data_IF_657339721439
#
_entry.id   IF_657339721439
#
_cell.length_a   1.000
_cell.length_b   1.000
_cell.length_c   1.000
_cell.angle_alpha   90.00
_cell.angle_beta   90.00
_cell.angle_gamma   90.00
#
_symmetry.space_group_name_H-M   'P 1'
#
loop_
_entity.id
_entity.type
_entity.pdbx_description
1 polymer ?
#
# COMPACT_ATOMS: atom_id res chain seq x y z
N UNK A 1 -44.72 -61.06 0.14
CA UNK A 1 -43.15 -60.43 -0.42
C UNK A 1 -43.58 -58.84 0.51
N UNK A 2 -42.68 -58.44 0.71
CA UNK A 2 -42.38 -57.37 1.60
C UNK A 2 -42.97 -56.96 2.92
N UNK A 3 -42.65 -56.68 3.73
CA UNK A 3 -42.80 -56.03 4.89
C UNK A 3 -41.65 -55.39 5.19
N UNK A 4 -41.57 -54.04 5.23
CA UNK A 4 -40.61 -53.32 5.80
C UNK A 4 -40.20 -52.64 7.35
N UNK A 5 -39.14 -53.38 7.94
CA UNK A 5 -38.87 -53.15 9.19
C UNK A 5 -37.84 -52.07 9.08
N UNK A 6 -38.25 -51.02 9.33
CA UNK A 6 -37.50 -49.64 9.66
C UNK A 6 -36.80 -49.64 11.27
N UNK A 7 -35.66 -50.33 11.23
CA UNK A 7 -34.88 -49.53 12.66
C UNK A 7 -33.92 -49.08 12.65
N UNK A 8 -34.32 -47.76 13.44
CA UNK A 8 -33.87 -46.59 13.67
C UNK A 8 -32.45 -46.98 14.70
N UNK A 9 -31.41 -46.61 13.78
CA UNK A 9 -30.31 -46.62 14.86
C UNK A 9 -30.04 -44.94 15.44
N UNK A 10 -29.66 -45.13 16.64
CA UNK A 10 -29.71 -43.91 17.56
C UNK A 10 -28.23 -43.31 17.38
N UNK A 11 -27.94 -41.97 16.47
CA UNK A 11 -26.57 -41.75 16.12
C UNK A 11 -25.99 -41.22 17.29
N UNK A 12 -26.07 -41.11 18.72
CA UNK A 12 -25.20 -40.57 19.80
C UNK A 12 -24.30 -40.96 20.87
N UNK A 13 -23.64 -41.99 20.59
CA UNK A 13 -23.03 -42.41 20.85
C UNK A 13 -21.73 -42.67 20.59
N UNK A 14 -20.18 -42.09 20.41
CA UNK A 14 -19.52 -42.37 19.99
C UNK A 14 -18.22 -41.18 20.79
N UNK A 15 -18.19 -41.91 22.41
CA UNK A 15 -17.33 -40.47 22.68
C UNK A 15 -15.78 -40.84 22.23
N UNK A 16 -15.14 -39.83 21.35
CA UNK A 16 -13.93 -38.96 20.94
C UNK A 16 -12.90 -39.72 22.19
N UNK A 17 -11.96 -40.33 21.75
CA UNK A 17 -10.83 -40.40 22.45
C UNK A 17 -10.26 -38.90 22.63
N UNK A 18 -9.43 -38.32 23.52
CA UNK A 18 -8.66 -37.25 23.86
C UNK A 18 -7.23 -37.67 23.26
N UNK A 19 -6.44 -37.01 21.90
CA UNK A 19 -5.43 -37.30 21.66
C UNK A 19 -4.29 -36.88 22.31
N UNK A 20 -3.69 -37.82 22.88
CA UNK A 20 -2.28 -37.84 23.68
C UNK A 20 -1.60 -36.49 22.96
N UNK A 21 -0.90 -35.23 23.72
CA UNK A 21 0.17 -34.43 23.39
C UNK A 21 1.24 -35.34 23.68
N UNK A 22 2.11 -36.17 22.86
CA UNK A 22 3.59 -36.36 23.51
C UNK A 22 4.15 -35.13 22.44
N UNK A 23 4.78 -34.40 23.38
CA UNK A 23 6.22 -33.20 23.22
C UNK A 23 7.23 -33.57 23.31
N UNK A 24 8.02 -34.63 21.83
CA UNK A 24 9.28 -34.75 21.59
C UNK A 24 10.20 -33.33 21.10
N UNK A 25 10.66 -32.84 22.42
CA UNK A 25 11.57 -32.29 21.86
C UNK A 25 12.82 -32.83 21.79
N UNK A 26 13.36 -33.34 20.92
CA UNK A 26 15.20 -33.36 20.40
C UNK A 26 15.72 -32.67 19.69
N UNK A 27 17.20 -32.81 19.98
CA UNK A 27 17.85 -32.04 18.91
C UNK A 27 17.99 -30.53 18.19
N UNK A 28 18.95 -29.72 19.29
CA UNK A 28 19.88 -29.16 18.36
C UNK A 28 21.25 -29.82 19.07
N UNK A 29 21.77 -30.33 17.52
CA UNK A 29 23.24 -30.67 17.36
C UNK A 29 23.83 -29.92 16.47
N UNK A 30 24.84 -29.04 16.30
CA UNK A 30 26.01 -28.83 15.60
C UNK A 30 26.30 -29.03 14.34
N UNK A 31 26.01 -27.64 13.48
CA UNK A 31 26.97 -27.56 12.19
C UNK A 31 27.57 -26.13 12.73
N UNK A 32 28.91 -25.26 13.26
CA UNK A 32 30.03 -24.48 12.90
C UNK A 32 31.60 -24.54 13.25
N UNK A 33 31.77 -25.56 12.55
CA UNK A 33 33.28 -25.73 11.81
C UNK A 33 33.35 -25.02 10.77
N UNK A 34 34.35 -24.20 10.16
CA UNK A 34 34.82 -23.91 9.20
C UNK A 34 35.19 -22.38 9.80
N UNK A 35 36.90 -21.94 9.95
CA UNK A 35 37.19 -21.15 10.15
C UNK A 35 38.88 -21.20 9.84
N UNK A 36 39.08 -21.44 9.03
CA UNK A 36 41.13 -21.25 8.31
C UNK A 36 41.54 -19.93 8.44
N UNK A 37 42.67 -20.46 9.00
CA UNK A 37 43.61 -18.88 9.07
C UNK A 37 43.58 -18.31 8.04
N UNK A 38 43.75 -16.79 8.60
CA UNK A 38 44.33 -15.86 7.23
C UNK A 38 45.81 -15.28 6.71
N UNK A 39 46.16 -15.78 5.92
CA UNK A 39 47.63 -15.59 5.26
C UNK A 39 47.74 -13.71 5.45
N UNK A 40 49.13 -13.36 5.67
CA UNK A 40 49.46 -12.04 5.46
C UNK A 40 49.80 -11.62 4.42
N UNK A 41 49.67 -10.81 3.31
CA UNK A 41 49.86 -10.13 2.22
C UNK A 41 50.48 -8.53 2.89
N UNK A 42 51.95 -8.81 2.34
CA UNK A 42 52.55 -7.82 2.88
C UNK A 42 53.06 -6.73 1.55
N UNK A 43 52.61 -5.48 1.53
CA UNK A 43 53.53 -4.20 1.19
C UNK A 43 53.06 -3.87 -0.93
N UNK A 44 52.62 -2.59 -0.73
CA UNK A 44 53.56 -1.87 -0.79
C UNK A 44 53.11 -0.06 -1.37
N UNK A 45 54.08 0.14 -0.39
CA UNK A 45 53.82 2.10 -0.49
C UNK A 45 53.65 2.22 -2.11
N UNK A 46 53.04 3.57 -2.43
CA UNK A 46 52.98 4.33 -3.71
C UNK A 46 52.37 5.74 -2.81
N UNK A 47 53.60 6.37 -2.33
CA UNK A 47 53.44 8.26 -2.45
C UNK A 47 52.89 9.08 -3.36
N UNK A 48 51.64 9.36 -3.34
CA UNK A 48 51.46 10.91 -4.47
C UNK A 48 51.23 11.91 -3.72
N UNK A 49 52.10 12.99 -4.12
CA UNK A 49 52.46 14.17 -3.91
C UNK A 49 50.84 15.04 -3.71
N UNK A 50 51.34 15.86 -2.80
CA UNK A 50 50.23 16.82 -2.94
C UNK A 50 50.99 18.45 -3.02
N UNK A 51 49.94 19.08 -3.79
CA UNK A 51 50.58 20.64 -3.92
C UNK A 51 49.94 21.05 -2.59
N UNK A 52 50.19 22.38 -2.76
CA UNK A 52 49.93 23.08 -1.49
C UNK A 52 49.06 24.46 -1.24
N UNK A 53 48.44 24.57 0.27
CA UNK A 53 47.57 25.37 1.09
C UNK A 53 47.09 26.39 0.12
N UNK A 54 46.05 26.91 0.83
CA UNK A 54 45.64 28.48 1.03
C UNK A 54 44.06 28.65 1.95
N UNK A 55 44.56 28.67 2.56
CA UNK A 55 43.44 29.49 3.40
C UNK A 55 42.76 29.06 4.61
N UNK A 56 43.26 29.16 6.03
CA UNK A 56 42.74 29.12 7.46
C UNK A 56 41.59 29.98 7.08
N UNK A 57 40.55 29.82 8.22
CA UNK A 57 39.53 30.36 9.71
C UNK A 57 38.92 29.16 10.59
N UNK A 58 39.62 28.71 11.52
CA UNK A 58 39.11 28.45 12.53
C UNK A 58 38.10 29.08 13.62
N UNK A 59 37.11 27.99 13.98
CA UNK A 59 36.65 28.64 15.04
C UNK A 59 36.06 27.28 15.60
N UNK A 60 36.57 26.70 16.44
CA UNK A 60 36.36 25.35 17.03
C UNK A 60 34.54 25.40 18.04
N UNK A 61 33.60 24.51 17.93
CA UNK A 61 32.95 24.05 18.65
C UNK A 61 32.67 22.63 18.48
N UNK A 62 33.33 22.23 20.27
CA UNK A 62 33.31 20.56 20.22
C UNK A 62 32.01 20.15 20.48
N UNK A 63 31.96 19.20 20.07
CA UNK A 63 30.76 18.05 20.70
C UNK A 63 30.96 16.54 19.86
N UNK A 64 30.97 15.78 21.11
CA UNK A 64 31.42 14.40 20.55
C UNK A 64 29.86 14.00 20.52
N UNK A 65 30.07 13.12 19.20
CA UNK A 65 28.65 12.74 19.05
C UNK A 65 29.13 10.89 18.36
N UNK A 66 29.11 10.14 19.54
CA UNK A 66 29.29 8.72 19.87
C UNK A 66 28.19 8.03 17.98
N UNK A 67 29.25 7.62 17.30
CA UNK A 67 28.78 7.13 16.09
C UNK A 67 28.15 5.68 16.26
N UNK A 68 27.09 5.83 16.13
CA UNK A 68 25.94 4.41 15.82
C UNK A 68 25.68 3.78 14.53
N UNK A 69 26.67 2.75 13.91
CA UNK A 69 26.84 2.01 12.98
C UNK A 69 25.00 2.07 12.74
N UNK A 70 24.59 2.79 12.22
CA UNK A 70 23.20 2.41 11.40
C UNK A 70 23.42 1.96 10.05
N UNK A 71 23.47 0.91 9.93
CA UNK A 71 23.12 -0.14 8.51
C UNK A 71 22.02 0.83 8.09
N UNK A 72 21.86 1.79 7.22
CA UNK A 72 21.23 2.50 6.22
C UNK A 72 20.65 1.60 4.95
N UNK A 73 19.41 0.48 5.46
CA UNK A 73 18.71 0.22 4.11
C UNK A 73 18.10 0.65 3.13
N UNK A 74 18.87 1.91 2.39
CA UNK A 74 18.22 2.14 0.88
C UNK A 74 17.56 1.58 0.54
N UNK A 75 16.07 1.74 0.94
CA UNK A 75 14.74 1.60 -0.15
C UNK A 75 15.23 2.00 -1.59
N UNK A 76 15.78 1.38 -2.02
CA UNK A 76 16.26 2.00 -3.73
C UNK A 76 14.50 1.85 -4.45
N UNK A 77 13.77 3.03 -4.65
CA UNK A 77 12.93 2.60 -5.12
C UNK A 77 13.02 3.38 -7.16
N UNK A 78 14.31 2.31 -7.26
CA UNK A 78 14.16 2.30 -8.87
C UNK A 78 13.01 3.57 -9.34
N UNK A 79 13.59 4.36 -10.18
CA UNK A 79 13.44 5.19 -11.14
C UNK A 79 13.52 5.01 -12.38
N UNK A 80 12.77 3.52 -12.93
CA UNK A 80 12.44 2.84 -14.11
C UNK A 80 11.31 2.40 -14.65
N UNK A 81 10.46 3.23 -14.60
CA UNK A 81 9.16 2.93 -15.47
C UNK A 81 9.14 2.73 -17.13
N UNK A 82 9.60 1.97 -17.69
CA UNK A 82 9.58 1.64 -18.87
C UNK A 82 8.34 1.23 -19.01
N UNK A 83 7.27 2.39 -19.57
CA UNK A 83 6.29 2.39 -20.19
C UNK A 83 6.03 1.66 -21.27
N UNK A 84 5.40 0.05 -21.91
CA UNK A 84 5.49 -0.20 -23.10
C UNK A 84 4.49 0.19 -23.52
N UNK A 85 4.70 1.22 -24.73
CA UNK A 85 4.22 1.87 -25.57
C UNK A 85 3.73 1.01 -26.82
N UNK A 86 2.34 0.83 -26.43
CA UNK A 86 1.31 0.59 -27.68
C UNK A 86 1.13 2.35 -28.38
N UNK A 87 1.46 2.17 -29.45
CA UNK A 87 1.28 3.52 -30.25
C UNK A 87 0.30 3.62 -31.02
N UNK A 88 -0.78 4.04 -30.54
CA UNK A 88 -1.99 4.45 -31.16
C UNK A 88 -2.03 6.03 -31.65
N UNK A 89 -1.73 6.28 -33.02
CA UNK A 89 -1.34 7.70 -33.49
C UNK A 89 -2.64 8.59 -33.38
N UNK A 90 -2.81 10.05 -32.44
CA UNK A 90 -3.79 10.60 -32.19
C UNK A 90 -3.16 11.99 -33.38
N UNK A 91 -4.10 12.61 -33.30
CA UNK A 91 -3.61 13.89 -34.54
C UNK A 91 -3.49 15.35 -33.48
N UNK A 92 -2.63 16.68 -33.72
CA UNK A 92 -1.63 17.06 -32.69
C UNK A 92 -2.84 18.07 -32.58
N UNK A 93 -3.23 19.11 -31.76
CA UNK A 93 -3.66 19.86 -31.25
C UNK A 93 -2.82 20.91 -31.39
N UNK A 94 -3.79 22.33 -31.49
CA UNK A 94 -3.24 23.29 -32.19
C UNK A 94 -3.11 24.04 -30.71
N UNK A 95 -2.65 25.80 -31.10
CA UNK A 95 -1.99 26.37 -29.70
C UNK A 95 -3.20 26.93 -28.85
N UNK A 96 -3.70 26.83 -27.54
CA UNK A 96 -4.53 27.17 -26.84
C UNK A 96 -3.25 28.42 -26.01
N UNK A 97 -3.72 29.59 -26.17
CA UNK A 97 -3.63 30.95 -25.64
C UNK A 97 -4.70 30.78 -24.80
N UNK A 98 -4.62 30.82 -23.11
CA UNK A 98 -5.54 31.81 -22.55
C UNK A 98 -5.33 31.09 -21.17
N UNK A 99 -5.17 32.21 -20.07
CA UNK A 99 -4.52 31.64 -18.61
C UNK A 99 -5.60 31.86 -17.76
N UNK A 100 -6.54 30.81 -18.40
CA UNK A 100 -7.57 30.47 -17.70
C UNK A 100 -7.20 29.74 -16.04
N UNK A 101 -7.56 30.47 -14.99
CA UNK A 101 -7.59 30.22 -13.55
C UNK A 101 -7.99 29.23 -13.68
N UNK A 102 -7.80 27.67 -13.03
CA UNK A 102 -8.40 26.35 -13.05
C UNK A 102 -9.36 26.79 -11.84
N UNK A 103 -10.25 27.12 -11.63
CA UNK A 103 -11.46 26.63 -10.85
C UNK A 103 -11.84 25.14 -11.28
N UNK A 104 -11.12 24.33 -10.80
CA UNK A 104 -11.19 22.90 -10.95
C UNK A 104 -11.84 22.39 -9.62
N UNK A 105 -12.87 21.23 -10.25
CA UNK A 105 -13.42 20.56 -8.87
C UNK A 105 -12.39 19.82 -8.19
N UNK A 106 -11.76 19.81 -6.57
CA UNK A 106 -10.91 19.52 -6.12
C UNK A 106 -10.57 18.46 -5.74
N UNK A 107 -12.11 17.64 -6.70
CA UNK A 107 -11.74 15.82 -6.71
C UNK A 107 -12.00 15.44 -7.74
N UNK A 108 -11.47 14.73 -8.18
CA UNK A 108 -12.04 14.05 -9.81
C UNK A 108 -13.53 13.48 -9.99
N UNK A 109 -14.42 13.61 -10.59
CA UNK A 109 -15.36 12.74 -9.88
C UNK A 109 -15.36 11.26 -9.80
N UNK A 110 -16.01 11.10 -8.52
CA UNK A 110 -16.12 9.65 -7.83
C UNK A 110 -16.21 8.67 -9.62
N UNK A 111 -15.71 7.86 -10.14
CA UNK A 111 -16.02 6.98 -11.15
C UNK A 111 -16.74 6.10 -10.16
N UNK A 112 -18.20 6.10 -10.46
CA UNK A 112 -19.43 5.08 -9.60
C UNK A 112 -19.19 4.03 -10.88
N UNK A 113 -18.16 3.93 -11.89
CA UNK A 113 -18.41 2.53 -12.55
C UNK A 113 -18.10 1.46 -11.82
N UNK A 114 -18.94 0.65 -11.77
CA UNK A 114 -18.40 -0.30 -10.84
C UNK A 114 -17.58 -1.50 -11.25
N UNK A 115 -16.25 -1.12 -10.50
CA UNK A 115 -15.16 -1.83 -10.58
C UNK A 115 -15.40 -3.08 -10.17
N UNK A 116 -15.33 -3.84 -11.19
CA UNK A 116 -15.64 -5.45 -11.09
C UNK A 116 -14.76 -5.93 -10.24
N UNK A 117 -15.56 -6.45 -9.07
CA UNK A 117 -14.69 -7.06 -8.04
C UNK A 117 -13.87 -8.27 -8.30
N UNK A 118 -14.61 -8.91 -9.43
CA UNK A 118 -13.86 -9.64 -10.37
C UNK A 118 -12.31 -9.45 -10.69
N UNK A 119 -11.10 -9.89 -10.44
CA UNK A 119 -10.02 -9.46 -11.16
C UNK A 119 -9.51 -9.75 -12.55
N UNK A 120 -9.23 -9.22 -13.54
CA UNK A 120 -9.25 -9.28 -15.12
C UNK A 120 -8.75 -10.53 -15.15
N UNK A 121 -7.77 -11.01 -14.88
CA UNK A 121 -8.03 -12.69 -14.78
C UNK A 121 -8.46 -13.63 -14.84
N UNK A 122 -9.64 -13.48 -14.12
CA UNK A 122 -10.83 -14.45 -14.19
C UNK A 122 -11.97 -14.17 -15.52
N UNK A 123 -11.93 -13.16 -15.42
CA UNK A 123 -12.76 -12.07 -16.27
C UNK A 123 -12.27 -12.69 -18.00
N UNK A 124 -11.17 -12.43 -17.78
CA UNK A 124 -10.38 -12.54 -19.38
C UNK A 124 -10.82 -14.61 -19.81
N UNK A 125 -11.23 -14.98 -18.63
CA UNK A 125 -10.81 -16.31 -19.22
C UNK A 125 -9.21 -17.08 -18.95
N UNK A 126 -8.26 -16.46 -18.36
CA UNK A 126 -7.15 -16.96 -18.41
C UNK A 126 -6.98 -18.33 -17.55
N UNK A 127 -6.16 -19.14 -18.08
CA UNK A 127 -6.34 -20.67 -17.48
C UNK A 127 -5.48 -20.52 -16.16
N UNK A 128 -6.18 -21.35 -15.18
CA UNK A 128 -5.65 -21.36 -13.98
C UNK A 128 -4.23 -21.58 -13.77
N UNK A 129 -3.34 -22.30 -14.45
CA UNK A 129 -2.10 -21.89 -14.68
C UNK A 129 -1.19 -21.16 -14.83
N UNK A 130 -1.56 -19.70 -15.63
CA UNK A 130 -1.00 -18.48 -15.61
C UNK A 130 -1.46 -17.93 -14.13
N UNK A 131 -2.96 -18.29 -13.58
CA UNK A 131 -3.01 -17.54 -12.13
C UNK A 131 -2.07 -17.79 -11.40
N UNK A 132 -1.83 -19.29 -11.31
CA UNK A 132 -1.09 -19.54 -10.16
C UNK A 132 0.95 -18.92 -9.92
N UNK A 133 1.00 -18.90 -11.66
CA UNK A 133 2.22 -18.53 -12.00
C UNK A 133 2.12 -16.91 -11.64
N UNK A 134 1.47 -16.12 -11.93
CA UNK A 134 1.34 -14.90 -11.29
C UNK A 134 1.03 -14.80 -9.81
N UNK A 135 0.72 -15.31 -9.60
CA UNK A 135 0.37 -15.47 -7.87
C UNK A 135 1.72 -15.61 -7.34
N UNK A 136 2.26 -17.01 -7.72
CA UNK A 136 3.22 -17.59 -7.31
C UNK A 136 4.71 -16.20 -7.23
N UNK A 137 4.81 -15.45 -8.49
CA UNK A 137 5.82 -14.49 -8.59
C UNK A 137 5.15 -13.29 -7.43
N UNK A 138 4.37 -12.86 -7.03
CA UNK A 138 3.50 -12.03 -6.35
C UNK A 138 3.81 -12.17 -5.12
N UNK A 139 3.64 -13.28 -5.06
CA UNK A 139 3.67 -13.90 -3.30
C UNK A 139 5.47 -13.99 -2.97
N UNK A 140 6.40 -15.01 -3.90
CA UNK A 140 7.58 -13.88 -3.68
C UNK A 140 8.46 -12.72 -3.24
N UNK A 141 7.73 -11.95 -4.21
CA UNK A 141 7.96 -10.92 -3.54
C UNK A 141 7.56 -9.99 -2.80
N UNK A 142 6.64 -10.47 -2.09
CA UNK A 142 5.41 -9.81 -1.07
C UNK A 142 6.03 -10.14 0.45
N UNK A 143 6.17 -11.76 0.09
CA UNK A 143 6.15 -12.66 1.41
C UNK A 143 7.47 -12.98 1.52
N UNK A 144 8.37 -13.50 0.32
CA UNK A 144 10.04 -13.78 0.41
C UNK A 144 10.72 -12.24 0.09
N UNK A 145 10.19 -11.47 0.20
CA UNK A 145 11.21 -10.12 0.02
C UNK A 145 12.11 -10.20 -1.20
N UNK A 146 11.41 -11.29 -2.38
CA UNK A 146 12.28 -11.10 -3.32
C UNK A 146 11.83 -9.74 -4.31
N UNK A 147 13.82 -9.23 -4.83
CA UNK A 147 13.16 -7.90 -5.67
C UNK A 147 12.50 -7.91 -6.97
N UNK A 148 12.28 -7.24 -7.39
CA UNK A 148 11.18 -6.61 -8.38
C UNK A 148 11.67 -7.67 -9.70
N UNK A 149 13.26 -7.60 -9.82
CA UNK A 149 13.81 -8.01 -11.06
C UNK A 149 14.04 -9.69 -10.86
N UNK A 150 14.12 -10.25 -9.45
CA UNK A 150 14.15 -11.63 -9.68
C UNK A 150 12.96 -11.96 -9.86
N UNK A 151 11.52 -11.71 -9.26
CA UNK A 151 9.86 -11.95 -9.22
C UNK A 151 10.15 -11.95 -10.96
N UNK A 152 10.22 -10.98 -11.65
CA UNK A 152 10.51 -11.13 -13.33
C UNK A 152 10.96 -12.32 -13.81
N UNK A 153 12.18 -12.10 -13.77
CA UNK A 153 12.56 -13.61 -13.83
C UNK A 153 12.21 -14.87 -13.48
N UNK A 154 11.72 -14.87 -12.23
CA UNK A 154 11.09 -16.04 -11.78
C UNK A 154 9.87 -16.52 -12.23
N UNK A 155 9.23 -15.64 -13.29
CA UNK A 155 7.99 -15.45 -13.37
C UNK A 155 7.97 -15.83 -15.21
N UNK A 156 8.95 -15.51 -15.55
CA UNK A 156 9.53 -15.41 -17.05
C UNK A 156 10.00 -16.95 -17.40
N UNK A 157 10.75 -17.07 -16.00
CA UNK A 157 11.54 -18.90 -16.65
C UNK A 157 9.77 -20.00 -16.09
N UNK A 158 9.09 -19.56 -15.58
CA UNK A 158 7.85 -20.30 -15.15
C UNK A 158 7.18 -20.06 -17.03
N UNK A 159 6.99 -19.27 -17.37
CA UNK A 159 6.32 -19.22 -18.63
C UNK A 159 7.00 -19.94 -19.49
N UNK A 160 8.05 -19.49 -19.67
CA UNK A 160 9.20 -20.31 -20.86
C UNK A 160 9.32 -22.25 -20.44
N UNK A 161 8.76 -22.67 -19.12
CA UNK A 161 8.50 -24.11 -19.32
C UNK A 161 7.36 -24.40 -19.62
N UNK A 162 5.91 -23.38 -19.46
CA UNK A 162 4.83 -23.91 -19.87
C UNK A 162 4.71 -23.62 -21.38
N UNK A 163 5.42 -22.75 -22.17
CA UNK A 163 5.34 -22.34 -23.62
C UNK A 163 5.72 -23.66 -24.32
N UNK A 164 6.54 -25.36 -24.55
CA UNK A 164 6.64 -25.86 -24.90
C UNK A 164 5.72 -27.17 -24.56
N UNK A 165 5.31 -26.87 -23.29
CA UNK A 165 3.88 -27.51 -22.81
C UNK A 165 2.78 -27.36 -23.36
N UNK A 166 2.59 -26.80 -24.49
CA UNK A 166 1.30 -26.47 -25.57
C UNK A 166 0.17 -25.55 -23.96
N UNK A 167 1.07 -24.99 -23.15
CA UNK A 167 -0.20 -24.80 -21.89
C UNK A 167 -0.82 -23.54 -22.59
N UNK A 168 0.29 -22.09 -23.18
CA UNK A 168 -0.05 -20.99 -23.20
C UNK A 168 -1.10 -20.62 -24.46
N UNK A 169 -2.25 -20.15 -24.24
CA UNK A 169 -3.37 -20.21 -24.98
C UNK A 169 -3.29 -19.61 -26.33
N UNK A 170 -3.20 -20.22 -27.47
CA UNK A 170 -2.98 -19.32 -28.74
C UNK A 170 -3.72 -17.73 -28.94
N UNK A 171 -2.81 -16.97 -29.41
CA UNK A 171 -3.40 -15.84 -30.06
C UNK A 171 -3.50 -14.92 -28.39
N UNK A 172 -3.01 -15.23 -27.31
CA UNK A 172 -2.83 -14.47 -25.88
C UNK A 172 -1.40 -14.37 -25.42
N UNK A 173 -0.70 -13.13 -25.36
CA UNK A 173 0.83 -13.22 -24.48
C UNK A 173 0.56 -13.11 -23.26
N UNK A 174 1.04 -13.95 -22.49
CA UNK A 174 1.09 -13.81 -20.99
C UNK A 174 2.07 -12.79 -20.30
N UNK A 175 1.13 -12.00 -19.39
CA UNK A 175 2.10 -11.21 -18.63
C UNK A 175 3.44 -11.23 -18.25
N UNK A 176 4.60 -10.37 -18.31
CA UNK A 176 5.70 -11.03 -18.16
C UNK A 176 6.47 -9.99 -17.36
N UNK A 177 5.79 -9.08 -16.58
CA UNK A 177 6.29 -8.10 -15.66
C UNK A 177 5.25 -8.46 -14.25
N UNK A 178 6.24 -8.46 -13.21
CA UNK A 178 5.48 -8.10 -11.67
C UNK A 178 4.41 -7.34 -11.81
N UNK A 179 4.34 -6.57 -11.95
CA UNK A 179 3.56 -5.12 -11.95
C UNK A 179 1.88 -5.56 -12.76
N UNK A 180 2.16 -5.99 -13.84
CA UNK A 180 1.41 -6.27 -15.06
C UNK A 180 0.50 -8.05 -14.36
N UNK A 181 0.91 -8.77 -14.26
CA UNK A 181 0.92 -10.42 -12.94
C UNK A 181 -0.39 -9.63 -11.86
N UNK A 182 0.42 -8.06 -11.18
CA UNK A 182 -0.50 -8.01 -9.97
C UNK A 182 -1.69 -7.01 -10.67
N UNK A 183 -1.16 -6.03 -11.60
CA UNK A 183 -2.69 -6.03 -12.51
C UNK A 183 -3.72 -6.92 -12.88
N UNK A 184 -3.10 -7.72 -13.31
CA UNK A 184 -4.17 -8.87 -13.65
C UNK A 184 -5.03 -10.02 -12.60
N UNK A 185 -3.70 -10.20 -11.52
CA UNK A 185 -4.94 -10.75 -10.40
C UNK A 185 -5.56 -9.57 -9.78
N UNK A 186 -6.01 -8.57 -10.19
CA UNK A 186 -6.46 -7.58 -9.34
C UNK A 186 -5.56 -7.09 -7.82
N UNK A 187 -4.69 -7.20 -7.63
CA UNK A 187 -3.62 -7.19 -7.05
C UNK A 187 -2.70 -5.78 -6.84
N UNK A 188 -2.59 -4.69 -8.08
CA UNK A 188 -2.40 -3.71 -8.23
C UNK A 188 -2.96 -3.21 -7.01
N UNK A 189 -1.67 -2.24 -6.29
CA UNK A 189 -1.97 -0.94 -4.89
C UNK A 189 -2.59 0.00 -6.61
N UNK A 190 -1.04 0.21 -7.08
CA UNK A 190 -1.55 1.56 -7.89
C UNK A 190 -3.32 2.26 -8.37
N UNK A 191 -3.97 1.65 -8.68
CA UNK A 191 -5.14 1.29 -9.38
C UNK A 191 -5.86 2.21 -7.85
N UNK A 192 -5.91 2.26 -7.09
CA UNK A 192 -6.18 3.07 -5.57
C UNK A 192 -5.59 4.27 -4.90
N UNK A 193 -4.74 3.99 -5.70
CA UNK A 193 -3.52 5.36 -5.26
C UNK A 193 -3.86 6.49 -6.32
N UNK A 194 -4.60 7.06 -5.58
CA UNK A 194 -4.41 8.80 -6.25
C UNK A 194 -3.19 9.65 -6.22
N UNK A 195 -2.94 9.82 -7.74
CA UNK A 195 -1.66 10.80 -7.46
C UNK A 195 -1.57 12.40 -7.50
N UNK A 196 -1.63 12.96 -6.53
CA UNK A 196 -1.62 14.38 -6.18
C UNK A 196 -0.03 15.30 -6.67
N UNK A 197 -0.23 15.66 -7.68
CA UNK A 197 0.84 16.58 -7.68
C UNK A 197 0.77 18.22 -6.77
N UNK A 198 2.11 18.09 -5.85
CA UNK A 198 1.99 19.14 -4.66
C UNK A 198 3.44 19.48 -4.88
N UNK A 199 3.49 21.53 -4.73
CA UNK A 199 4.69 22.02 -4.42
C UNK A 199 5.48 22.18 -2.57
N UNK A 200 6.49 21.28 -2.93
CA UNK A 200 7.22 21.36 -1.95
C UNK A 200 7.61 22.64 -1.08
N UNK A 201 7.07 23.66 -1.58
CA UNK A 201 7.81 25.02 -1.06
C UNK A 201 6.46 25.75 -0.27
N UNK A 202 6.82 26.32 0.69
CA UNK A 202 5.68 27.14 1.15
C UNK A 202 4.89 28.25 0.15
N UNK A 203 6.04 28.88 -0.25
CA UNK A 203 6.04 30.34 -1.28
C UNK A 203 6.75 29.90 -2.96
N UNK A 204 5.51 28.48 -3.16
CA UNK A 204 5.74 27.92 -4.61
C UNK A 204 4.85 28.67 -5.81
N UNK A 205 5.75 29.21 -6.76
CA UNK A 205 4.54 29.79 -8.27
C UNK A 205 3.49 28.75 -8.17
N UNK A 206 2.59 27.55 -8.08
CA UNK A 206 1.93 26.83 -8.43
C UNK A 206 2.44 25.81 -9.70
N UNK A 207 3.86 25.81 -9.60
CA UNK A 207 4.60 24.93 -11.33
C UNK A 207 5.07 23.49 -10.24
N UNK A 208 3.60 22.62 -10.50
CA UNK A 208 3.44 21.34 -9.92
C UNK A 208 4.86 20.02 -10.74
N UNK A 209 4.99 20.90 -12.02
CA UNK A 209 5.29 19.84 -12.81
C UNK A 209 6.74 20.23 -13.69
N UNK A 210 7.72 19.83 -13.77
CA UNK A 210 8.87 19.96 -14.89
C UNK A 210 8.45 19.42 -16.59
N UNK A 211 9.06 20.09 -17.37
CA UNK A 211 9.08 19.49 -18.16
C UNK A 211 10.38 18.95 -19.09
N UNK A 212 10.21 17.38 -19.75
CA UNK A 212 11.64 16.93 -19.93
C UNK A 212 11.54 16.32 -21.66
N UNK A 213 11.86 16.51 -22.27
CA UNK A 213 12.11 16.38 -23.87
C UNK A 213 12.76 14.91 -23.42
N UNK A 214 12.01 13.90 -24.42
CA UNK A 214 12.09 12.33 -24.43
C UNK A 214 12.83 12.34 -25.15
N UNK A 215 13.34 10.52 -26.28
CA UNK A 215 14.46 10.94 -27.05
C UNK A 215 13.58 10.51 -28.33
N UNK A 216 12.37 11.02 -28.22
CA UNK A 216 11.00 11.26 -29.62
C UNK A 216 11.67 12.72 -29.82
N UNK A 217 11.74 13.78 -28.77
CA UNK A 217 11.84 15.28 -29.37
C UNK A 217 10.48 15.49 -28.32
N UNK A 218 9.23 14.80 -27.88
CA UNK A 218 8.32 15.14 -27.54
C UNK A 218 8.31 15.45 -26.11
N UNK A 219 7.69 16.51 -25.60
CA UNK A 219 7.87 17.25 -24.26
C UNK A 219 6.93 16.70 -23.34
N UNK A 220 7.36 15.73 -22.11
CA UNK A 220 6.76 15.10 -20.92
C UNK A 220 6.73 16.02 -20.13
N UNK A 221 5.62 16.29 -19.25
CA UNK A 221 5.36 16.67 -18.04
C UNK A 221 5.50 15.73 -16.86
N UNK A 222 6.40 16.24 -15.95
CA UNK A 222 7.14 15.24 -14.66
C UNK A 222 6.56 15.97 -13.66
N UNK A 223 5.79 15.47 -12.83
CA UNK A 223 5.30 15.52 -11.05
C UNK A 223 6.76 16.40 -10.52
N UNK A 224 6.34 17.07 -9.79
CA UNK A 224 7.95 17.58 -9.37
C UNK A 224 7.92 16.84 -7.75
N UNK A 225 6.96 16.30 -7.21
CA UNK A 225 6.40 15.93 -5.95
C UNK A 225 5.00 14.70 -6.14
N UNK A 226 4.75 13.47 -6.19
CA UNK A 226 3.62 12.96 -6.07
C UNK A 226 3.78 12.99 -4.58
N UNK A 227 2.30 12.94 -3.86
CA UNK A 227 2.05 12.39 -2.72
C UNK A 227 0.72 11.60 -3.61
N UNK A 228 0.82 10.10 -2.95
CA UNK A 228 -0.01 9.02 -2.87
C UNK A 228 -0.96 9.13 -1.83
N UNK A 229 -2.44 9.36 -2.68
CA UNK A 229 -3.20 9.60 -1.88
C UNK A 229 -4.37 8.36 -1.79
N UNK A 230 -4.71 7.68 -1.23
CA UNK A 230 -5.61 5.98 -1.67
C UNK A 230 -6.81 7.15 -0.78
N UNK A 231 -8.58 6.72 -1.72
CA UNK A 231 -9.77 7.31 -1.34
C UNK A 231 -9.97 6.63 0.05
N UNK A 232 -10.03 7.56 1.10
CA UNK A 232 -10.85 7.32 2.97
C UNK A 232 -11.83 5.78 2.80
N UNK A 233 -12.60 5.74 1.62
CA UNK A 233 -14.18 5.14 1.55
C UNK A 233 -13.00 3.37 0.92
N UNK A 234 -12.57 3.92 -0.08
CA UNK A 234 -11.71 2.76 -0.52
C UNK A 234 -11.11 1.76 0.21
N UNK A 235 -9.88 2.77 1.38
CA UNK A 235 -9.09 2.33 2.68
C UNK A 235 -10.41 1.41 3.13
N UNK A 236 -11.14 2.15 3.55
CA UNK A 236 -12.36 1.56 4.77
C UNK A 236 -12.60 0.48 4.46
N UNK A 237 -13.38 0.20 3.03
CA UNK A 237 -13.76 -1.04 2.45
C UNK A 237 -12.71 -1.91 1.93
N UNK A 238 -11.38 -1.73 2.58
CA UNK A 238 -10.38 -3.10 2.22
C UNK A 238 -9.86 -3.69 3.64
N UNK A 239 -10.03 -2.41 4.71
CA UNK A 239 -9.76 -2.45 6.40
C UNK A 239 -10.84 -3.50 6.62
N UNK A 240 -12.40 -3.17 6.39
CA UNK A 240 -13.15 -3.81 7.01
C UNK A 240 -12.97 -5.40 6.36
N UNK A 241 -13.27 -5.54 5.42
CA UNK A 241 -12.51 -6.68 4.59
C UNK A 241 -11.95 -7.63 5.06
N UNK A 242 -10.40 -6.83 5.76
CA UNK A 242 -9.51 -7.78 6.37
C UNK A 242 -9.89 -9.04 7.70
N UNK A 243 -9.71 -10.10 7.51
CA UNK A 243 -10.40 -10.98 8.54
C UNK A 243 -9.89 -10.63 9.93
N UNK A 244 -10.17 -10.09 10.90
CA UNK A 244 -9.93 -10.00 12.08
C UNK A 244 -10.14 -8.53 12.46
N UNK A 245 -10.44 -7.48 11.23
CA UNK A 245 -10.54 -5.82 11.32
C UNK A 245 -11.87 -5.86 12.33
N UNK A 246 -12.75 -6.93 12.37
CA UNK A 246 -14.54 -7.16 12.57
C UNK A 246 -13.89 -6.40 14.17
N UNK A 247 -13.41 -7.34 14.69
CA UNK A 247 -12.78 -7.39 16.37
C UNK A 247 -12.15 -5.88 16.82
N UNK A 248 -11.63 -5.86 15.98
CA UNK A 248 -11.51 -4.23 16.73
C UNK A 248 -12.22 -2.93 16.22
N UNK A 249 -13.26 -3.35 16.08
CA UNK A 249 -14.51 -1.92 15.54
C UNK A 249 -15.21 -2.39 17.18
N UNK A 250 -14.99 -1.30 18.17
CA UNK A 250 -15.61 -0.97 18.87
C UNK A 250 -16.74 -0.49 18.99
N UNK A 251 -17.72 -1.32 19.80
CA UNK A 251 -19.31 -1.31 19.68
C UNK A 251 -19.69 -0.14 21.06
N UNK A 252 -19.79 1.19 21.17
CA UNK A 252 -20.11 2.44 22.23
C UNK A 252 -21.74 2.42 22.38
N UNK A 253 -22.55 1.45 21.76
CA UNK A 253 -24.12 1.80 21.84
C UNK A 253 -24.07 1.41 23.35
N UNK A 254 -22.97 0.96 24.48
CA UNK A 254 -23.55 0.71 26.04
C UNK A 254 -22.22 1.51 26.72
N UNK A 255 -21.63 2.16 25.69
CA UNK A 255 -20.37 2.79 26.96
C UNK A 255 -20.44 3.65 27.59
N UNK A 256 -20.30 3.89 29.02
CA UNK A 256 -20.75 4.81 29.93
C UNK A 256 -19.76 6.34 29.48
N UNK A 257 -20.95 7.54 30.11
CA UNK A 257 -20.46 8.78 29.37
C UNK A 257 -18.92 8.48 29.98
N UNK A 258 -17.89 9.60 29.09
CA UNK A 258 -16.52 9.44 29.94
C UNK A 258 -15.58 8.08 30.16
N UNK A 259 -15.95 6.82 29.90
CA UNK A 259 -15.09 5.54 29.90
C UNK A 259 -13.66 5.82 29.16
N UNK A 260 -13.30 6.84 28.48
CA UNK A 260 -12.40 7.45 27.95
C UNK A 260 -11.14 8.02 28.56
N UNK A 261 -11.81 8.93 29.99
CA UNK A 261 -10.88 9.74 30.55
C UNK A 261 -10.15 8.67 31.63
N UNK A 262 -10.29 7.27 31.23
CA UNK A 262 -8.88 6.75 31.87
C UNK A 262 -7.52 6.64 30.94
N UNK A 263 -6.64 6.77 31.65
CA UNK A 263 -5.62 7.58 31.51
C UNK A 263 -4.36 6.56 30.13
N UNK A 264 -5.11 5.22 30.09
CA UNK A 264 -4.39 3.87 29.60
C UNK A 264 -5.21 3.70 28.02
N UNK A 265 -6.55 4.60 27.67
CA UNK A 265 -6.82 4.17 27.06
C UNK A 265 -6.56 4.67 25.11
N UNK A 266 -6.20 6.00 25.34
CA UNK A 266 -6.09 6.69 24.39
C UNK A 266 -5.07 7.49 24.43
N UNK A 267 -3.59 7.50 24.85
CA UNK A 267 -2.86 8.67 24.99
C UNK A 267 -2.44 9.76 23.97
N UNK A 268 -2.61 9.26 22.62
CA UNK A 268 -2.61 10.03 21.78
C UNK A 268 -3.80 10.48 20.98
N UNK A 269 -4.69 10.55 21.65
CA UNK A 269 -6.51 10.84 21.05
C UNK A 269 -6.85 11.83 22.51
N UNK A 270 -5.67 13.52 22.61
CA UNK A 270 -6.31 14.44 23.22
C UNK A 270 -7.81 14.80 23.49
N UNK A 271 -8.79 13.83 23.15
CA UNK A 271 -10.30 14.50 23.50
C UNK A 271 -11.61 13.12 23.44
N UNK A 272 -11.00 12.31 24.20
CA UNK A 272 -12.42 11.30 24.19
C UNK A 272 -13.27 12.00 24.48
N UNK A 273 -14.05 12.96 24.68
CA UNK A 273 -15.00 13.61 25.72
C UNK A 273 -15.94 14.19 24.38
N UNK A 274 -15.37 14.88 23.38
CA UNK A 274 -15.52 14.85 22.03
C UNK A 274 -15.88 13.95 21.41
N UNK A 275 -15.55 12.57 20.93
CA UNK A 275 -16.28 11.38 20.88
C UNK A 275 -17.32 11.18 20.67
N UNK A 276 -18.14 11.73 22.40
CA UNK A 276 -19.37 11.76 22.77
C UNK A 276 -20.46 12.19 22.70
N UNK A 277 -19.98 13.70 21.96
CA UNK A 277 -20.73 15.17 21.31
C UNK A 277 -20.80 14.89 19.90
N UNK A 278 -19.82 14.02 19.03
CA UNK A 278 -20.49 14.10 17.87
C UNK A 278 -21.84 13.71 17.45
N UNK A 279 -22.51 14.64 16.06
CA UNK A 279 -23.80 14.78 15.78
C UNK A 279 -24.00 14.03 14.64
N UNK A 280 -24.81 13.39 14.26
CA UNK A 280 -25.28 13.24 12.80
C UNK A 280 -25.64 14.40 12.42
N UNK A 281 -26.15 14.78 11.20
CA UNK A 281 -27.11 15.42 10.46
C UNK A 281 -26.66 16.67 10.40
N UNK A 282 -25.42 16.86 10.52
CA UNK A 282 -24.03 18.00 10.33
C UNK A 282 -24.07 18.76 9.12
N UNK A 283 -24.16 19.47 8.15
CA UNK A 283 -23.32 20.49 6.87
C UNK A 283 -22.85 20.96 7.43
N UNK A 284 -21.08 21.46 6.59
CA UNK A 284 -20.14 22.45 6.88
C UNK A 284 -20.71 23.30 6.33
N UNK A 285 -20.03 24.30 7.17
CA UNK A 285 -20.39 25.87 5.84
C UNK A 285 -19.37 26.54 6.37
N UNK A 286 -18.95 26.71 5.47
CA UNK A 286 -17.96 28.29 5.30
C UNK A 286 -18.11 29.69 5.07
N UNK A 287 -17.85 30.14 6.76
CA UNK A 287 -18.21 31.37 6.19
C UNK A 287 -17.38 32.46 5.51
N UNK A 288 -17.89 33.91 5.32
CA UNK A 288 -17.28 34.89 4.48
C UNK A 288 -15.84 34.79 4.40
N UNK A 289 -15.42 34.91 5.77
CA UNK A 289 -13.68 34.87 6.22
C UNK A 289 -13.14 33.36 6.11
N UNK A 290 -13.84 32.38 4.86
CA UNK A 290 -13.35 31.09 5.50
C UNK A 290 -13.21 30.59 6.91
N UNK A 291 -13.75 30.79 7.98
CA UNK A 291 -14.28 30.60 9.15
C UNK A 291 -15.23 29.31 9.05
N UNK A 292 -14.71 27.67 9.04
CA UNK A 292 -15.35 26.78 9.09
C UNK A 292 -16.30 26.33 10.50
N UNK A 293 -17.73 26.17 10.41
CA UNK A 293 -18.67 25.59 11.17
C UNK A 293 -19.24 24.52 10.95
N UNK A 294 -19.73 23.76 11.67
CA UNK A 294 -20.63 22.91 11.69
C UNK A 294 -22.59 23.11 11.44
N UNK A 295 -22.97 22.92 11.06
CA UNK A 295 -24.93 23.57 11.12
C UNK A 295 -25.41 22.45 11.16
N UNK A 296 -26.45 22.19 12.16
CA UNK A 296 -27.20 20.77 11.51
C UNK A 296 -28.11 21.88 9.94
N UNK A 297 -28.35 20.42 9.23
CA UNK A 297 -28.90 20.37 7.69
C UNK A 297 -30.38 20.58 7.93
N UNK A 298 -31.09 20.43 8.99
CA UNK A 298 -32.42 20.54 10.17
C UNK A 298 -32.78 20.74 11.26
N UNK A 299 -33.26 21.32 11.77
CA UNK A 299 -33.45 21.94 13.14
C UNK A 299 -34.01 20.53 14.18
N UNK A 300 -34.77 19.36 13.07
CA UNK A 300 -34.72 18.15 13.88
C UNK A 300 -33.33 17.19 14.10
N UNK A 301 -32.55 16.98 13.02
CA UNK A 301 -31.61 15.92 12.51
C UNK A 301 -30.24 16.26 12.93
N UNK A 302 -30.49 17.04 14.44
CA UNK A 302 -29.22 17.02 15.71
C UNK A 302 -29.16 16.01 16.29
N UNK A 303 -29.21 14.45 15.67
CA UNK A 303 -28.84 13.16 16.57
C UNK A 303 -27.45 13.01 17.13
N UNK A 304 -27.32 12.53 17.88
CA UNK A 304 -25.63 11.71 18.60
C UNK A 304 -25.57 10.62 17.68
N UNK A 305 -24.42 10.42 17.30
CA UNK A 305 -23.69 9.64 16.53
C UNK A 305 -23.93 8.22 17.57
N UNK A 306 -23.76 7.91 18.80
CA UNK A 306 -24.00 6.68 19.37
C UNK A 306 -25.47 6.43 19.73
N UNK A 307 -26.79 7.75 19.03
CA UNK A 307 -28.00 7.16 19.09
C UNK A 307 -28.35 6.06 17.92
N UNK A 308 -27.80 5.83 16.58
CA UNK A 308 -27.87 5.68 15.73
C UNK A 308 -27.40 4.66 15.66
N UNK A 309 -28.04 3.29 14.73
CA UNK A 309 -27.78 1.47 15.39
C UNK A 309 -26.49 1.47 14.57
N UNK A 310 -26.29 2.47 13.01
CA UNK A 310 -24.80 2.17 12.32
C UNK A 310 -24.48 3.06 11.44
N UNK A 311 -23.43 3.61 12.76
CA UNK A 311 -22.12 4.90 12.56
C UNK A 311 -21.25 3.99 12.08
N UNK A 312 -20.13 4.91 11.59
CA UNK A 312 -18.95 5.24 11.28
C UNK A 312 -18.02 5.99 12.05
N UNK A 313 -16.93 5.77 13.19
CA UNK A 313 -16.57 7.35 13.60
C UNK A 313 -15.20 6.81 13.79
N UNK A 314 -14.30 7.89 12.50
CA UNK A 314 -12.78 7.48 12.41
C UNK A 314 -12.62 8.70 12.94
N UNK A 315 -11.04 8.79 13.43
CA UNK A 315 -10.04 9.32 13.89
C UNK A 315 -8.94 8.94 13.27
N UNK A 316 -8.28 9.76 12.59
CA UNK A 316 -6.93 9.77 12.32
C UNK A 316 -5.90 10.59 12.61
N UNK A 317 -4.80 10.65 13.14
CA UNK A 317 -4.17 11.32 14.02
C UNK A 317 -2.99 11.44 12.71
N UNK A 318 -3.01 12.83 12.21
CA UNK A 318 -2.58 13.49 10.55
C UNK A 318 -0.83 13.71 11.39
N UNK A 319 -0.60 14.11 12.81
CA UNK A 319 0.94 14.11 13.07
C UNK A 319 1.73 13.17 12.88
N UNK A 320 2.10 12.77 11.57
CA UNK A 320 3.06 11.90 11.48
C UNK A 320 4.42 12.22 9.92
#
# INVERSE_FOLDING_TARGET
>A
MANDDYTFLCSKCARKPKPLRMTKKANAQKHLQNHGPAVPSGGTNREAEVPPDRGACIDEAGGDVLGLDGDEMGMDFGDGFGLDEDDGMRPPLGPQTDRQLCRGHVYPPLYTDSYSLVAPSFTDNDPSFLWLAYLQAVLNNVRSEMSVLRSNESLEMTLDALKPAGFVPEGRTPVKTLQSAKRRLGLDPNIHIIQYSICPRNDCNGIVYTEKRTASGDTKRHPVKIIPQVSPIQSLRRMVRRKGFRELLRDSRGDGLNRNDDEDLMVDMHDGQAWHQLKTGIRREVGEFGAVRDVPKTEDTNTKMTSNRFVLHLVANLDW
#
